data_IF_402797924039
#
_entry.id   IF_402797924039
#
_cell.length_a   1.000
_cell.length_b   1.000
_cell.length_c   1.000
_cell.angle_alpha   90.00
_cell.angle_beta   90.00
_cell.angle_gamma   90.00
#
_symmetry.space_group_name_H-M   'P 1'
#
loop_
_entity.id
_entity.type
_entity.pdbx_description
1 polymer ?
#
# COMPACT_ATOMS: atom_id res chain seq x y z
N UNK A 1 -53.33 0.76 15.52
CA UNK A 1 -52.09 0.28 15.28
C UNK A 1 -51.40 1.45 14.00
N UNK A 2 -49.80 1.56 14.22
CA UNK A 2 -49.28 2.38 13.14
C UNK A 2 -48.94 1.25 12.18
N UNK A 3 -49.29 1.11 10.82
CA UNK A 3 -48.79 -0.31 9.94
C UNK A 3 -48.02 -0.48 10.22
N UNK A 4 -47.33 -1.92 10.61
CA UNK A 4 -46.47 -2.61 10.57
C UNK A 4 -45.35 -2.78 9.54
N UNK A 5 -43.81 -2.00 9.75
CA UNK A 5 -43.24 -1.50 8.54
C UNK A 5 -42.92 -3.13 7.61
N UNK A 6 -43.18 -2.97 6.75
CA UNK A 6 -42.92 -4.44 5.97
C UNK A 6 -41.36 -5.58 6.32
N UNK A 7 -41.84 -6.51 6.64
CA UNK A 7 -40.40 -7.29 7.08
C UNK A 7 -39.51 -7.60 6.13
N UNK A 8 -39.29 -7.37 4.73
CA UNK A 8 -38.58 -7.54 3.87
C UNK A 8 -38.21 -6.00 3.49
N UNK A 9 -37.27 -5.22 4.06
CA UNK A 9 -37.09 -3.93 3.44
C UNK A 9 -37.05 -3.60 2.18
N UNK A 10 -36.59 -4.32 1.40
CA UNK A 10 -36.33 -4.24 -0.25
C UNK A 10 -35.43 -5.31 -0.79
N UNK A 11 -35.76 -5.52 -2.13
CA UNK A 11 -34.95 -7.18 -3.40
C UNK A 11 -34.12 -6.57 -3.16
N UNK A 12 -32.56 -7.50 -2.90
CA UNK A 12 -31.05 -7.17 -3.27
C UNK A 12 -30.64 -7.36 -4.30
N UNK A 13 -29.75 -7.09 -5.49
CA UNK A 13 -29.01 -7.62 -6.20
C UNK A 13 -27.70 -7.87 -6.11
N UNK A 14 -26.56 -9.18 -6.49
CA UNK A 14 -25.62 -9.03 -6.67
C UNK A 14 -24.99 -8.90 -8.05
N UNK A 15 -23.71 -8.89 -8.60
CA UNK A 15 -22.98 -8.81 -9.60
C UNK A 15 -23.71 -9.81 -10.25
N UNK A 16 -24.12 -11.39 -10.02
CA UNK A 16 -24.24 -12.40 -11.25
C UNK A 16 -25.75 -12.11 -11.59
N UNK A 17 -26.32 -10.98 -11.19
CA UNK A 17 -27.76 -11.07 -11.23
C UNK A 17 -28.45 -9.78 -11.65
N UNK A 18 -27.06 -9.31 -12.70
CA UNK A 18 -27.10 -8.21 -13.73
C UNK A 18 -26.14 -7.97 -14.61
N UNK A 19 -26.31 -7.60 -16.18
CA UNK A 19 -25.61 -7.35 -16.98
C UNK A 19 -25.54 -5.62 -17.19
N UNK A 20 -24.44 -5.12 -18.11
CA UNK A 20 -24.69 -3.58 -18.55
C UNK A 20 -25.34 -3.72 -19.40
N UNK A 21 -26.38 -2.58 -19.86
CA UNK A 21 -26.23 -2.24 -21.08
C UNK A 21 -25.36 -1.56 -22.34
N UNK A 22 -25.14 -2.54 -23.43
CA UNK A 22 -24.16 -2.02 -24.48
C UNK A 22 -24.38 -0.51 -24.84
N UNK A 23 -23.97 0.42 -24.94
CA UNK A 23 -24.42 1.71 -25.36
C UNK A 23 -22.90 1.90 -26.75
N UNK A 24 -23.38 3.17 -27.26
CA UNK A 24 -22.96 3.86 -28.45
C UNK A 24 -21.61 4.26 -27.84
N UNK A 25 -20.40 4.14 -28.67
CA UNK A 25 -18.67 4.00 -28.07
C UNK A 25 -18.03 4.27 -29.46
N UNK A 26 -17.36 5.91 -29.49
CA UNK A 26 -16.26 6.25 -29.99
C UNK A 26 -14.81 6.13 -29.55
N UNK A 27 -14.87 5.32 -28.55
CA UNK A 27 -13.73 5.05 -27.20
C UNK A 27 -13.08 3.47 -27.76
N UNK A 28 -11.87 3.59 -27.80
CA UNK A 28 -11.47 2.14 -28.41
C UNK A 28 -10.69 1.97 -26.82
N UNK A 29 -10.59 0.80 -26.95
CA UNK A 29 -10.34 0.03 -25.52
C UNK A 29 -8.95 0.86 -24.80
N UNK A 30 -7.65 1.55 -25.94
CA UNK A 30 -6.41 1.75 -25.73
C UNK A 30 -6.40 3.09 -25.24
N UNK A 31 -7.38 3.52 -25.40
CA UNK A 31 -7.88 5.45 -25.44
C UNK A 31 -8.68 5.32 -23.61
N UNK A 32 -9.07 4.29 -22.97
CA UNK A 32 -9.33 4.25 -21.59
C UNK A 32 -8.69 4.45 -20.90
N UNK A 33 -9.01 5.97 -20.10
CA UNK A 33 -8.23 5.77 -18.64
C UNK A 33 -9.30 4.59 -17.95
N UNK A 34 -7.99 4.05 -16.99
CA UNK A 34 -8.75 3.47 -15.57
C UNK A 34 -8.42 4.06 -14.34
N UNK A 35 -7.65 5.17 -14.24
CA UNK A 35 -7.04 5.82 -12.80
C UNK A 35 -8.33 6.21 -12.29
N UNK A 36 -8.35 6.34 -11.18
CA UNK A 36 -9.48 6.23 -9.76
C UNK A 36 -8.69 6.66 -8.59
N UNK A 37 -9.79 7.11 -7.94
CA UNK A 37 -9.32 7.94 -6.35
C UNK A 37 -10.25 6.67 -5.36
N UNK A 38 -8.57 6.37 -4.83
CA UNK A 38 -8.60 5.16 -3.48
C UNK A 38 -9.24 5.73 -2.26
N UNK A 39 -8.87 7.37 -2.14
CA UNK A 39 -9.72 8.16 -0.84
C UNK A 39 -9.29 10.03 -1.65
N UNK A 40 -10.12 10.33 -1.03
CA UNK A 40 -10.06 12.28 -1.43
C UNK A 40 -8.62 12.81 -1.55
N UNK A 41 -7.80 12.13 -1.70
CA UNK A 41 -6.28 12.28 -2.00
C UNK A 41 -5.14 11.27 -2.44
N UNK A 42 -5.84 10.31 -2.46
CA UNK A 42 -4.58 8.84 -3.12
C UNK A 42 -5.46 8.63 -4.41
N UNK A 43 -5.43 9.18 -5.63
CA UNK A 43 -4.89 8.88 -6.82
C UNK A 43 -4.43 7.36 -6.78
N UNK A 44 -5.04 6.16 -7.92
CA UNK A 44 -4.97 5.09 -8.12
C UNK A 44 -5.14 5.09 -9.65
N UNK A 45 -3.83 4.30 -10.67
CA UNK A 45 -3.80 4.50 -11.86
C UNK A 45 -4.81 2.95 -12.55
N UNK A 46 -4.97 2.25 -11.54
CA UNK A 46 -5.99 0.91 -11.75
C UNK A 46 -6.93 1.41 -10.56
N UNK A 47 -8.18 0.43 -11.01
CA UNK A 47 -9.02 0.55 -9.58
C UNK A 47 -9.06 -0.81 -8.57
N UNK A 48 -7.71 -1.12 -8.57
CA UNK A 48 -7.51 -2.54 -7.73
C UNK A 48 -6.72 -2.01 -6.72
N UNK A 49 -7.05 -2.65 -5.20
CA UNK A 49 -6.64 -2.80 -3.93
C UNK A 49 -6.87 -4.35 -3.57
N UNK A 50 -5.41 -4.69 -3.37
CA UNK A 50 -5.24 -6.04 -2.32
C UNK A 50 -6.03 -6.05 -0.82
N UNK A 51 -6.36 -7.39 -0.61
CA UNK A 51 -7.17 -7.23 0.40
C UNK A 51 -6.67 -7.70 1.67
N UNK A 52 -6.55 -7.28 2.80
CA UNK A 52 -5.76 -6.79 4.16
C UNK A 52 -5.48 -8.42 5.08
N UNK A 53 -5.76 -9.22 4.23
CA UNK A 53 -5.54 -10.59 4.44
C UNK A 53 -4.20 -11.46 4.47
N UNK A 54 -4.11 -12.37 5.44
CA UNK A 54 -2.35 -12.88 6.28
C UNK A 54 -1.71 -14.10 4.73
N UNK A 55 -3.20 -14.52 3.61
CA UNK A 55 -3.06 -15.49 2.80
C UNK A 55 -3.01 -14.51 1.17
N UNK A 56 -2.92 -13.18 1.64
CA UNK A 56 -2.83 -12.25 0.18
C UNK A 56 -2.24 -11.28 0.66
N UNK A 57 -2.13 -10.56 1.66
CA UNK A 57 -1.27 -9.27 1.26
C UNK A 57 0.28 -9.30 2.66
N UNK A 58 1.16 -9.93 2.20
CA UNK A 58 2.49 -9.09 2.70
C UNK A 58 3.26 -7.81 1.78
N UNK A 59 4.96 -7.49 1.95
CA UNK A 59 5.61 -6.80 1.03
C UNK A 59 5.39 -7.31 -0.13
N UNK A 60 5.33 -8.52 -0.50
CA UNK A 60 5.75 -8.75 -2.14
C UNK A 60 4.36 -8.69 -2.68
N UNK A 61 3.34 -8.94 -2.44
CA UNK A 61 1.97 -8.46 -3.20
C UNK A 61 2.09 -7.00 -3.47
N UNK A 62 1.73 -6.45 -2.15
CA UNK A 62 1.81 -4.73 -2.31
C UNK A 62 2.52 -4.55 -2.96
N UNK A 63 4.14 -4.42 -3.16
CA UNK A 63 4.98 -3.92 -3.88
C UNK A 63 4.71 -4.50 -5.32
N UNK A 64 3.58 -5.87 -6.00
CA UNK A 64 3.37 -5.91 -6.97
C UNK A 64 2.13 -5.15 -7.83
N UNK A 65 1.28 -5.43 -6.82
CA UNK A 65 -0.05 -4.48 -6.96
C UNK A 65 0.69 -2.79 -7.30
N UNK A 66 1.35 -2.36 -6.27
CA UNK A 66 1.67 -0.84 -6.19
C UNK A 66 2.42 -0.79 -7.97
N UNK A 67 3.40 -1.71 -8.11
CA UNK A 67 3.93 -1.45 -9.32
C UNK A 67 3.06 -1.43 -10.70
N UNK A 68 1.85 -1.94 -10.83
CA UNK A 68 0.69 -2.29 -11.85
C UNK A 68 -0.08 -0.92 -11.51
N UNK A 69 -0.19 -0.43 -10.63
CA UNK A 69 -0.51 0.79 -10.27
C UNK A 69 -2.07 0.90 -9.23
N UNK A 70 -1.86 0.06 -8.70
CA UNK A 70 -2.94 -0.39 -7.37
C UNK A 70 -2.46 -0.08 -6.37
N UNK A 71 -3.10 -0.73 -5.29
CA UNK A 71 -2.35 -0.13 -3.66
C UNK A 71 -2.60 -1.12 -2.97
N UNK A 72 -1.74 -1.92 -2.07
CA UNK A 72 -1.56 -3.45 -1.55
C UNK A 72 -1.53 -2.68 -0.02
N UNK A 73 -2.87 -3.28 0.78
CA UNK A 73 -3.21 -3.27 2.15
C UNK A 73 -2.80 -4.55 2.79
N UNK A 74 -1.63 -4.30 4.00
CA UNK A 74 -0.91 -5.04 4.87
C UNK A 74 -1.67 -5.24 5.73
N UNK A 75 -1.82 -7.02 5.97
CA UNK A 75 -2.91 -7.61 7.05
C UNK A 75 -2.29 -7.15 8.69
N UNK A 76 -3.33 -7.19 9.34
CA UNK A 76 -3.29 -6.88 11.02
C UNK A 76 -2.72 -8.29 12.06
N UNK A 77 -2.93 -9.32 11.62
CA UNK A 77 -2.73 -10.67 11.75
C UNK A 77 -1.05 -10.57 12.11
N UNK A 78 -0.45 -9.73 12.69
CA UNK A 78 0.65 -9.94 13.15
C UNK A 78 1.54 -8.69 14.28
N UNK A 79 2.33 -9.18 15.17
CA UNK A 79 2.77 -7.85 15.84
C UNK A 79 2.67 -6.34 15.22
N UNK A 80 2.84 -5.02 15.84
CA UNK A 80 2.87 -4.10 15.34
C UNK A 80 4.44 -3.61 14.81
N UNK A 81 5.56 -4.47 14.99
CA UNK A 81 6.55 -4.16 14.69
C UNK A 81 6.89 -4.74 13.56
N UNK A 82 5.97 -6.01 13.50
CA UNK A 82 6.38 -6.84 12.03
C UNK A 82 5.38 -6.34 10.93
N UNK A 83 4.33 -5.96 11.16
CA UNK A 83 3.50 -4.88 10.25
C UNK A 83 4.10 -3.52 9.76
N UNK A 84 4.99 -2.78 10.41
CA UNK A 84 5.21 -1.81 10.03
C UNK A 84 7.03 -2.11 9.52
N UNK A 85 7.01 -3.37 9.49
CA UNK A 85 8.62 -3.71 9.00
C UNK A 85 7.90 -3.91 7.56
N UNK A 86 6.66 -4.78 7.18
CA UNK A 86 6.12 -4.88 5.71
C UNK A 86 5.74 -3.81 5.15
N UNK A 87 5.41 -2.92 6.10
CA UNK A 87 5.66 -1.10 5.38
C UNK A 87 6.47 -0.91 5.05
N UNK A 88 7.98 -0.54 5.65
CA UNK A 88 9.31 -0.69 5.45
C UNK A 88 9.68 -0.80 4.24
N UNK A 89 9.75 -2.35 3.94
CA UNK A 89 9.91 -3.04 3.02
C UNK A 89 8.95 -2.41 1.86
N UNK A 90 7.98 -2.26 1.39
CA UNK A 90 6.98 -1.47 0.22
C UNK A 90 7.84 -0.16 -0.05
N UNK A 91 8.00 0.57 0.89
CA UNK A 91 8.58 1.88 0.63
C UNK A 91 9.81 1.56 0.22
N UNK A 92 10.80 0.86 0.59
CA UNK A 92 12.53 0.58 0.21
C UNK A 92 12.47 -0.19 -1.56
N UNK A 93 10.98 -0.69 -1.40
CA UNK A 93 11.73 -1.73 -2.79
C UNK A 93 11.87 -0.92 -4.00
N UNK A 94 11.14 0.51 -4.57
CA UNK A 94 11.42 1.49 -4.88
C UNK A 94 11.15 2.81 -4.40
N UNK A 95 12.33 3.64 -4.76
CA UNK A 95 12.43 5.01 -4.49
C UNK A 95 12.76 5.74 -5.51
N UNK A 96 12.10 6.70 -6.05
CA UNK A 96 12.67 7.97 -6.52
C UNK A 96 13.85 9.10 -6.02
N UNK A 97 13.90 9.26 -4.66
CA UNK A 97 15.11 9.38 -3.60
C UNK A 97 14.92 8.63 -2.46
N UNK A 98 16.32 7.83 -1.75
CA UNK A 98 15.95 7.38 -0.95
C UNK A 98 16.44 8.26 0.07
N UNK A 99 15.71 8.42 0.91
CA UNK A 99 15.08 9.29 2.14
C UNK A 99 16.28 8.64 3.41
N UNK A 100 17.37 9.24 3.51
CA UNK A 100 18.07 8.59 4.82
C UNK A 100 18.64 7.00 4.50
N UNK A 101 19.97 7.70 3.70
CA UNK A 101 20.64 6.56 2.87
C UNK A 101 21.48 5.65 3.91
N UNK A 102 21.53 4.21 3.92
CA UNK A 102 22.81 3.67 4.78
C UNK A 102 23.95 4.31 4.67
N UNK A 103 24.70 4.67 5.77
CA UNK A 103 25.78 5.52 5.39
C UNK A 103 26.80 4.70 6.35
N UNK A 104 28.00 5.04 5.76
CA UNK A 104 29.20 4.95 7.00
C UNK A 104 30.26 6.33 7.79
N UNK A 105 30.40 5.93 8.63
CA UNK A 105 31.24 6.93 9.69
C UNK A 105 32.86 7.27 8.73
N UNK A 106 33.32 8.23 8.48
CA UNK A 106 34.40 8.53 8.09
C UNK A 106 35.75 7.36 8.94
N UNK A 107 35.25 7.08 9.88
CA UNK A 107 36.42 6.32 10.79
C UNK A 107 36.01 4.57 10.41
N UNK A 108 35.18 4.79 9.10
CA UNK A 108 35.02 3.02 8.68
C UNK A 108 36.00 2.30 8.40
N UNK A 109 35.87 0.94 8.60
CA UNK A 109 37.02 -0.03 7.15
C UNK A 109 36.34 -0.57 5.92
N UNK A 110 36.72 -1.27 5.23
CA UNK A 110 36.57 -1.99 4.28
C UNK A 110 35.49 -3.01 4.72
N UNK A 111 35.51 -3.70 5.59
CA UNK A 111 35.00 -4.54 6.23
C UNK A 111 33.49 -4.30 6.73
N UNK A 112 33.36 -3.40 6.88
CA UNK A 112 31.94 -2.78 7.57
C UNK A 112 31.24 -2.47 6.18
N UNK A 113 31.86 -2.02 4.84
CA UNK A 113 31.24 -1.71 4.12
C UNK A 113 30.65 -2.78 2.90
N UNK A 114 31.80 -4.12 3.22
CA UNK A 114 30.94 -5.28 2.72
C UNK A 114 30.39 -5.67 3.25
N UNK A 115 30.14 -5.48 4.64
CA UNK A 115 28.99 -6.07 5.57
C UNK A 115 27.81 -5.75 5.12
N UNK A 116 27.66 -4.62 5.32
CA UNK A 116 26.49 -3.75 4.86
C UNK A 116 26.30 -3.66 3.66
N UNK A 117 26.84 -3.83 2.09
CA UNK A 117 26.30 -4.00 0.94
C UNK A 117 26.16 -5.71 1.06
N UNK A 118 26.09 -5.81 1.44
CA UNK A 118 26.27 -7.83 1.78
C UNK A 118 24.63 -8.32 2.38
N UNK A 119 24.41 -7.42 3.27
CA UNK A 119 23.45 -7.39 4.13
C UNK A 119 22.06 -6.93 3.66
N UNK A 120 22.51 -5.69 3.02
CA UNK A 120 21.33 -4.78 2.53
C UNK A 120 21.37 -4.69 1.50
N UNK A 121 21.70 -5.37 0.58
CA UNK A 121 22.15 -5.56 -1.19
C UNK A 121 22.18 -4.63 -1.27
N UNK A 122 23.07 -3.70 -1.55
CA UNK A 122 23.12 -2.33 -1.68
C UNK A 122 24.37 -2.13 -2.19
N UNK A 123 24.39 -1.28 -3.54
CA UNK A 123 25.80 -1.17 -4.25
C UNK A 123 26.77 0.17 -3.80
N UNK A 124 26.29 1.02 -3.28
CA UNK A 124 27.06 1.75 -2.42
C UNK A 124 26.48 2.91 -1.37
N UNK A 125 27.36 3.41 -0.63
CA UNK A 125 26.97 3.89 0.47
C UNK A 125 28.14 5.46 0.91
N UNK A 126 27.17 5.94 1.11
CA UNK A 126 27.47 7.27 1.52
C UNK A 126 28.54 7.35 2.54
N UNK A 127 29.72 7.69 2.67
CA UNK A 127 30.51 8.37 3.91
C UNK A 127 30.43 9.70 4.77
N UNK A 128 29.58 9.86 6.14
CA UNK A 128 29.62 11.01 6.25
C UNK A 128 30.71 11.21 7.77
N UNK A 129 30.77 12.54 7.86
CA UNK A 129 31.62 12.69 9.19
C UNK A 129 30.72 13.55 10.27
N UNK A 130 31.11 14.37 11.41
CA UNK A 130 30.10 14.55 12.48
C UNK A 130 29.11 15.36 11.82
N UNK A 131 27.92 15.27 11.95
CA UNK A 131 26.87 16.23 12.10
C UNK A 131 26.06 15.60 10.66
N UNK A 132 26.12 14.75 9.85
CA UNK A 132 26.05 13.91 8.57
C UNK A 132 26.42 14.71 7.65
N UNK A 133 28.03 15.26 7.56
CA UNK A 133 28.36 15.98 6.72
C UNK A 133 29.06 15.06 5.68
N UNK A 134 28.83 15.41 4.06
CA UNK A 134 28.94 14.37 3.36
C UNK A 134 30.19 14.15 3.19
N UNK A 135 31.10 13.30 3.11
CA UNK A 135 32.73 13.40 2.68
C UNK A 135 32.76 12.64 1.36
N UNK A 136 32.14 11.63 1.29
CA UNK A 136 32.90 11.10 0.00
C UNK A 136 31.97 9.58 -0.11
N UNK A 137 31.86 9.02 -1.14
CA UNK A 137 30.77 7.26 -1.42
C UNK A 137 32.13 6.81 -1.65
N UNK A 138 31.56 5.18 -1.12
CA UNK A 138 32.15 3.76 -1.66
C UNK A 138 31.01 3.32 -2.77
N UNK A 139 31.80 2.47 -3.52
CA UNK A 139 31.05 1.61 -4.42
C UNK A 139 31.39 0.11 -4.32
N UNK A 140 30.79 -0.57 -4.97
CA UNK A 140 31.32 -2.03 -5.59
C UNK A 140 32.78 -2.16 -6.74
N UNK A 141 32.20 -0.25 -7.17
CA UNK A 141 33.92 -0.67 -7.93
C UNK A 141 35.17 -0.37 -7.21
N UNK A 142 35.05 0.32 -6.16
CA UNK A 142 35.99 1.08 -5.17
C UNK A 142 36.57 -0.03 -4.38
N UNK A 143 35.58 -1.12 -4.06
CA UNK A 143 35.83 -2.32 -2.87
C UNK A 143 36.29 -3.39 -3.84
N UNK A 144 36.31 -3.49 -5.04
CA UNK A 144 36.18 -4.70 -5.93
C UNK A 144 37.52 -5.30 -5.74
N UNK A 145 38.63 -4.76 -5.19
CA UNK A 145 40.27 -5.85 -5.86
C UNK A 145 40.92 -5.15 -4.33
N UNK A 146 40.10 -4.86 -3.19
CA UNK A 146 40.90 -4.29 -1.33
C UNK A 146 41.11 -5.91 -1.33
N UNK A 147 41.65 -5.71 -0.49
CA UNK A 147 42.29 -7.65 -0.13
C UNK A 147 42.33 -6.52 1.58
N UNK A 148 42.97 -5.85 2.01
CA UNK A 148 42.97 -5.62 3.56
C UNK A 148 41.95 -5.33 4.12
N UNK A 149 40.65 -6.06 4.88
CA UNK A 149 39.77 -5.71 5.22
C UNK A 149 39.75 -4.52 6.59
N UNK A 150 41.09 -3.99 6.93
CA UNK A 150 40.86 -3.17 7.78
C UNK A 150 41.17 -1.64 7.13
N UNK A 151 41.63 -2.15 6.21
CA UNK A 151 41.99 -0.47 5.08
C UNK A 151 40.86 0.67 5.67
N UNK A 152 41.32 1.66 6.16
CA UNK A 152 40.34 2.67 5.75
C UNK A 152 39.27 3.26 4.86
N UNK A 153 38.15 3.31 5.54
CA UNK A 153 37.24 3.52 4.31
C UNK A 153 37.09 4.78 3.62
N UNK A 154 38.27 5.94 4.36
CA UNK A 154 38.72 7.06 3.30
C UNK A 154 39.31 7.25 2.22
N UNK A 155 40.61 6.18 2.45
CA UNK A 155 41.24 5.78 1.36
C UNK A 155 40.96 5.45 0.53
N UNK A 156 40.16 4.59 0.18
CA UNK A 156 39.39 3.62 -0.86
C UNK A 156 37.98 4.55 -1.40
N UNK A 157 37.64 5.47 -0.64
CA UNK A 157 35.89 5.93 -1.18
C UNK A 157 36.50 7.09 -2.19
N UNK A 158 35.26 7.63 -3.26
CA UNK A 158 35.54 8.53 -4.15
C UNK A 158 35.37 9.38 -3.19
N UNK A 159 36.38 10.68 -2.74
CA UNK A 159 35.98 11.91 -2.06
C UNK A 159 35.41 12.79 -2.69
N UNK A 160 35.25 14.06 -1.97
CA UNK A 160 34.57 15.51 -2.15
C UNK A 160 36.00 15.83 -2.77
N UNK A 161 35.50 16.91 -3.89
CA UNK A 161 33.75 17.00 -4.17
C UNK A 161 33.34 16.34 -5.47
N UNK A 162 32.17 15.42 -4.62
CA UNK A 162 31.29 14.78 -5.92
C UNK A 162 30.20 15.49 -6.29
N UNK A 163 29.48 14.87 -7.22
CA UNK A 163 28.71 15.87 -8.02
C UNK A 163 27.30 15.38 -7.26
N UNK A 164 26.60 16.42 -6.74
CA UNK A 164 25.13 16.38 -5.35
C UNK A 164 24.22 16.70 -6.26
N UNK A 165 23.02 17.13 -5.37
CA UNK A 165 22.22 17.94 -5.51
C UNK A 165 21.25 18.22 -4.45
N UNK A 166 20.33 19.38 -4.74
CA UNK A 166 19.50 20.11 -3.53
C UNK A 166 18.23 19.02 -2.77
N UNK A 167 17.83 19.16 -2.23
CA UNK A 167 16.33 18.95 -1.73
C UNK A 167 15.63 19.27 -2.83
N UNK A 168 14.35 18.40 -3.31
CA UNK A 168 13.39 18.94 -4.15
C UNK A 168 14.08 18.81 -5.46
N UNK A 169 15.16 18.43 -5.67
CA UNK A 169 15.48 17.84 -7.22
C UNK A 169 14.46 16.80 -8.10
N UNK A 170 13.88 17.07 -8.76
CA UNK A 170 13.57 16.07 -9.37
C UNK A 170 13.80 14.79 -10.01
N UNK A 171 12.88 13.86 -9.94
CA UNK A 171 13.62 12.38 -10.70
C UNK A 171 14.64 12.71 -12.49
N UNK A 172 13.55 13.78 -12.93
CA UNK A 172 13.90 13.86 -14.41
C UNK A 172 14.80 14.82 -14.32
N UNK A 173 14.96 16.32 -13.43
CA UNK A 173 16.62 16.66 -13.32
C UNK A 173 17.45 15.90 -12.84
N UNK A 174 17.50 14.76 -12.12
CA UNK A 174 18.50 13.83 -11.50
C UNK A 174 19.04 12.61 -12.79
N UNK A 175 17.98 12.49 -13.37
CA UNK A 175 18.29 11.74 -14.50
C UNK A 175 19.31 12.44 -15.36
N UNK A 176 19.18 13.78 -15.67
CA UNK A 176 20.17 15.24 -16.67
C UNK A 176 20.89 14.75 -15.99
N UNK A 177 21.41 14.79 -14.80
CA UNK A 177 22.14 14.86 -13.86
C UNK A 177 23.11 13.65 -14.07
N UNK A 178 22.51 12.26 -13.58
CA UNK A 178 23.18 11.06 -13.56
C UNK A 178 23.41 10.88 -15.11
N UNK A 179 23.01 11.28 -16.34
CA UNK A 179 23.26 11.07 -17.54
C UNK A 179 24.91 11.27 -17.86
N UNK A 180 24.48 13.26 -17.85
CA UNK A 180 25.72 13.94 -18.00
C UNK A 180 26.98 13.57 -17.16
N UNK A 181 27.10 13.52 -16.09
CA UNK A 181 28.34 12.87 -15.27
C UNK A 181 28.54 11.53 -15.62
N UNK A 182 27.75 10.64 -16.14
CA UNK A 182 28.21 9.27 -16.37
C UNK A 182 28.41 8.38 -14.92
N UNK A 183 27.62 8.77 -14.08
CA UNK A 183 27.47 8.46 -12.75
C UNK A 183 26.32 7.87 -12.34
N UNK A 184 26.25 6.88 -11.28
CA UNK A 184 24.92 5.80 -11.16
C UNK A 184 24.20 6.13 -9.57
N UNK A 185 24.80 7.15 -8.38
CA UNK A 185 24.85 7.70 -7.62
C UNK A 185 24.33 8.98 -7.67
N UNK A 186 23.67 9.91 -6.98
CA UNK A 186 23.98 11.18 -6.97
C UNK A 186 23.33 11.34 -5.95
N UNK A 187 24.17 11.66 -4.06
CA UNK A 187 24.05 12.08 -3.34
C UNK A 187 23.31 13.98 -3.24
N UNK A 188 21.82 13.60 -1.94
CA UNK A 188 21.55 14.88 -2.11
C UNK A 188 21.81 15.51 -0.66
N UNK A 189 22.37 16.32 -0.95
CA UNK A 189 23.04 18.02 0.28
C UNK A 189 22.23 18.76 0.36
N UNK A 190 21.71 19.46 1.77
CA UNK A 190 21.31 20.44 2.09
C UNK A 190 22.50 21.56 2.14
N UNK A 191 21.98 22.81 2.24
CA UNK A 191 22.78 24.29 2.13
C UNK A 191 23.93 23.98 2.67
N UNK A 192 24.19 23.15 3.97
CA UNK A 192 25.02 23.01 4.94
C UNK A 192 26.17 21.88 5.03
N UNK A 193 26.06 21.02 3.65
CA UNK A 193 26.53 19.70 2.87
C UNK A 193 26.11 18.58 4.22
N UNK A 194 24.92 18.56 4.63
CA UNK A 194 24.52 17.33 5.18
C UNK A 194 23.77 16.37 4.31
N UNK A 195 24.11 14.88 4.25
CA UNK A 195 23.51 13.89 3.79
C UNK A 195 21.63 14.21 3.72
N UNK A 196 20.85 14.80 3.03
CA UNK A 196 19.71 14.47 3.13
C UNK A 196 18.62 13.15 2.13
N UNK A 197 20.15 12.73 1.46
CA UNK A 197 18.70 11.80 0.74
C UNK A 197 20.61 10.88 -0.59
N UNK A 198 19.53 10.37 -0.86
CA UNK A 198 20.43 9.04 -2.20
C UNK A 198 19.40 9.04 -3.49
N UNK A 199 19.78 9.64 -4.71
CA UNK A 199 19.39 9.26 -5.93
C UNK A 199 19.95 8.27 -6.72
N UNK A 200 19.53 7.12 -7.56
CA UNK A 200 20.35 5.93 -8.06
C UNK A 200 19.49 5.68 -9.68
N UNK A 201 20.67 5.75 -10.42
CA UNK A 201 20.63 5.33 -11.87
C UNK A 201 19.48 3.96 -12.08
N UNK A 202 19.49 3.02 -11.23
CA UNK A 202 18.16 1.90 -11.28
C UNK A 202 17.19 2.50 -11.20
N UNK A 203 17.30 3.09 -10.24
CA UNK A 203 15.50 3.70 -9.51
C UNK A 203 14.60 4.78 -10.76
N UNK A 204 15.64 5.50 -11.41
CA UNK A 204 15.46 6.08 -12.94
C UNK A 204 14.61 4.82 -13.71
N UNK A 205 15.56 4.07 -14.00
CA UNK A 205 15.30 2.90 -14.74
C UNK A 205 13.90 2.00 -14.74
N UNK A 206 13.79 1.61 -13.23
CA UNK A 206 12.76 0.99 -13.11
C UNK A 206 11.33 1.99 -12.61
N UNK A 207 11.53 3.30 -12.98
CA UNK A 207 10.21 4.04 -13.35
C UNK A 207 10.01 4.25 -14.65
N UNK A 208 10.99 4.22 -15.72
CA UNK A 208 11.05 3.48 -17.34
C UNK A 208 10.14 2.31 -17.30
N UNK A 209 10.31 1.52 -16.83
CA UNK A 209 9.77 -0.07 -16.65
C UNK A 209 8.32 -0.27 -16.42
N UNK A 210 7.74 0.59 -15.66
CA UNK A 210 6.91 0.78 -14.72
C UNK A 210 6.17 2.03 -14.35
N UNK A 211 5.91 3.04 -15.65
CA UNK A 211 5.30 3.84 -15.74
C UNK A 211 3.60 4.34 -15.64
N UNK A 212 3.14 3.23 -15.34
CA UNK A 212 1.91 2.96 -14.19
C UNK A 212 2.05 2.81 -12.66
N UNK A 213 3.40 2.62 -11.71
CA UNK A 213 3.65 2.30 -11.14
C UNK A 213 2.68 3.19 -9.31
N UNK A 214 1.70 3.16 -8.94
CA UNK A 214 1.52 3.98 -7.72
C UNK A 214 2.52 4.36 -6.58
N UNK A 215 2.83 5.47 -7.04
CA UNK A 215 3.66 6.28 -5.97
C UNK A 215 3.45 7.50 -5.37
N UNK A 216 4.27 7.74 -4.07
CA UNK A 216 3.99 8.65 -3.35
C UNK A 216 5.06 9.80 -3.78
N UNK A 217 4.99 11.59 -3.23
CA UNK A 217 5.41 12.53 -3.28
C UNK A 217 7.45 12.32 -3.86
N UNK A 218 7.70 11.07 -3.18
CA UNK A 218 8.56 10.94 -2.59
C UNK A 218 9.60 9.73 -4.15
N UNK A 219 8.11 9.41 -5.02
CA UNK A 219 8.68 8.51 -6.24
C UNK A 219 8.46 6.95 -5.37
N UNK A 220 8.52 6.37 -4.09
CA UNK A 220 8.43 5.50 -3.23
C UNK A 220 6.69 4.75 -3.79
N UNK A 221 6.90 3.42 -3.54
CA UNK A 221 5.39 2.99 -3.29
C UNK A 221 4.78 2.66 -2.81
N UNK A 222 3.31 3.40 -3.07
CA UNK A 222 2.23 3.73 -1.61
C UNK A 222 1.75 2.71 -1.67
N UNK A 223 1.70 2.42 -0.19
CA UNK A 223 1.23 1.27 0.70
C UNK A 223 -0.23 1.47 1.71
N UNK A 224 -1.21 0.66 2.04
CA UNK A 224 -1.90 0.91 3.07
C UNK A 224 -1.83 -0.29 4.45
N UNK A 225 -2.30 -0.22 5.19
CA UNK A 225 -2.17 -1.23 6.33
C UNK A 225 -4.08 -0.85 6.75
N UNK A 226 -3.81 -2.51 7.27
CA UNK A 226 -5.39 -2.89 8.35
C UNK A 226 -5.01 -2.50 9.68
N UNK A 227 -6.21 -1.65 10.30
CA UNK A 227 -5.97 -2.14 11.97
C UNK A 227 -7.47 -2.23 12.68
N UNK A 228 -7.26 -2.67 13.75
CA UNK A 228 -8.75 -3.11 14.43
C UNK A 228 -8.52 -2.22 15.46
N UNK A 229 -10.20 -2.41 15.79
CA UNK A 229 -10.42 -1.51 17.01
C UNK A 229 -10.03 -2.04 18.07
N UNK A 230 -8.60 -1.97 18.87
CA UNK A 230 -8.34 -2.71 20.04
C UNK A 230 -7.79 -1.41 20.95
N UNK A 231 -7.11 -1.66 22.07
CA UNK A 231 -6.49 -0.93 22.77
C UNK A 231 -5.27 -0.25 22.35
N UNK A 232 -4.55 -1.15 21.60
CA UNK A 232 -3.27 -0.60 21.01
C UNK A 232 -3.33 0.21 19.77
N UNK A 233 -4.72 0.25 19.22
CA UNK A 233 -4.71 0.75 17.92
C UNK A 233 -4.06 2.40 17.66
N UNK A 234 -3.69 2.93 19.00
CA UNK A 234 -3.10 4.31 18.53
C UNK A 234 -1.57 4.12 18.27
N UNK A 235 -1.01 3.30 19.24
CA UNK A 235 0.56 2.35 18.67
C UNK A 235 0.79 2.30 17.90
N UNK A 236 0.13 0.86 17.14
CA UNK A 236 -0.18 0.50 15.79
C UNK A 236 0.00 2.02 14.77
N UNK A 237 -1.07 2.37 14.66
CA UNK A 237 -1.03 3.95 13.63
C UNK A 237 0.17 4.64 13.63
N UNK A 238 0.71 4.94 15.15
CA UNK A 238 1.73 5.61 15.09
C UNK A 238 3.17 5.14 14.84
N UNK A 239 3.37 3.46 15.12
CA UNK A 239 4.40 2.93 14.08
C UNK A 239 4.24 2.62 12.91
N UNK A 240 3.41 2.42 12.15
CA UNK A 240 2.68 2.93 10.43
C UNK A 240 2.95 3.87 9.99
N UNK A 241 2.74 5.45 10.55
CA UNK A 241 2.83 6.30 10.05
C UNK A 241 4.22 6.36 9.91
N UNK A 242 5.32 6.33 10.87
CA UNK A 242 6.93 6.00 11.22
C UNK A 242 7.33 5.57 10.13
N UNK A 243 6.77 3.73 10.01
CA UNK A 243 7.38 3.37 8.53
C UNK A 243 6.92 4.11 7.51
N UNK A 244 5.78 4.89 7.23
CA UNK A 244 5.77 5.69 6.26
C UNK A 244 4.31 5.16 5.17
N UNK A 245 3.42 5.01 6.40
CA UNK A 245 2.33 3.82 5.49
C UNK A 245 1.76 4.77 5.07
N UNK A 246 1.03 4.90 3.81
CA UNK A 246 0.45 6.50 2.57
C UNK A 246 -1.38 6.19 3.55
N UNK A 247 -1.67 5.10 3.64
CA UNK A 247 -3.47 5.26 4.24
C UNK A 247 -3.38 3.86 5.45
N UNK A 248 -4.63 4.19 6.31
CA UNK A 248 -4.50 3.04 6.81
C UNK A 248 -5.90 2.55 6.78
N UNK A 249 -6.63 1.77 6.94
CA UNK A 249 -7.98 1.16 7.25
C UNK A 249 -8.82 0.56 8.11
N UNK A 250 -9.01 1.20 8.98
CA UNK A 250 -10.07 1.03 10.01
C UNK A 250 -10.55 -0.72 9.72
N UNK A 251 -10.67 -1.83 9.89
CA UNK A 251 -11.03 -3.32 9.12
C UNK A 251 -11.56 -3.94 10.56
N UNK A 252 -12.96 -4.29 10.22
CA UNK A 252 -14.06 -4.53 11.07
C UNK A 252 -15.03 -5.07 10.28
N UNK A 253 -15.85 -6.03 10.92
CA UNK A 253 -16.49 -6.67 10.15
C UNK A 253 -18.14 -5.94 9.97
N UNK A 254 -18.01 -5.21 11.19
CA UNK A 254 -19.42 -4.54 11.25
C UNK A 254 -19.09 -2.86 11.70
N UNK A 255 -18.81 -1.85 10.36
CA UNK A 255 -17.98 -0.91 10.98
C UNK A 255 -19.11 0.19 11.54
N UNK A 256 -20.66 -0.02 11.25
CA UNK A 256 -21.14 0.90 11.93
C UNK A 256 -21.66 0.65 13.19
N UNK A 257 -20.67 0.65 14.12
CA UNK A 257 -21.20 0.30 15.58
C UNK A 257 -20.26 1.96 16.03
N UNK A 258 -20.59 2.24 17.27
CA UNK A 258 -20.09 3.37 18.67
C UNK A 258 -18.81 3.05 18.50
N UNK A 259 -17.81 1.92 18.79
CA UNK A 259 -16.50 1.61 19.23
C UNK A 259 -15.80 1.87 17.92
N UNK A 260 -16.18 1.71 16.16
CA UNK A 260 -15.78 1.77 15.49
C UNK A 260 -15.21 3.70 15.32
N UNK A 261 -16.86 4.05 14.77
CA UNK A 261 -16.70 5.19 14.71
C UNK A 261 -16.33 6.49 16.01
N UNK A 262 -16.29 5.74 17.37
CA UNK A 262 -15.24 6.65 18.02
C UNK A 262 -13.81 6.66 17.96
N UNK A 263 -13.29 5.14 17.57
CA UNK A 263 -11.88 4.87 16.62
C UNK A 263 -11.39 5.98 15.72
N UNK A 264 -12.18 5.87 14.71
CA UNK A 264 -11.86 6.75 13.70
C UNK A 264 -11.92 8.46 13.79
N UNK A 265 -12.79 8.91 14.90
CA UNK A 265 -12.40 10.45 15.16
C UNK A 265 -11.13 10.55 15.99
N UNK A 266 -11.20 9.45 16.87
CA UNK A 266 -9.93 9.74 17.97
C UNK A 266 -8.71 9.17 16.91
N UNK A 267 -8.37 8.66 15.50
CA UNK A 267 -7.43 8.46 14.55
C UNK A 267 -7.36 9.86 13.73
N UNK A 268 -8.32 10.68 13.31
CA UNK A 268 -8.68 11.82 12.78
C UNK A 268 -8.14 12.97 13.17
N UNK A 269 -8.64 12.74 14.68
CA UNK A 269 -8.07 13.64 15.57
C UNK A 269 -6.38 14.05 15.57
N UNK A 270 -5.57 12.46 15.88
CA UNK A 270 -4.27 12.15 16.35
C UNK A 270 -3.41 12.49 15.30
N UNK A 271 -4.55 12.28 13.85
CA UNK A 271 -2.89 11.97 12.62
C UNK A 271 -4.30 12.38 11.20
N UNK A 272 -4.10 13.98 11.63
CA UNK A 272 -5.24 14.59 10.56
C UNK A 272 -4.81 14.66 9.46
N UNK A 273 -3.38 14.18 8.55
CA UNK A 273 -2.92 14.49 7.49
C UNK A 273 -3.20 12.87 6.76
N UNK A 274 -3.01 11.52 7.48
CA UNK A 274 -3.26 10.46 6.97
C UNK A 274 -4.60 10.26 6.25
N UNK A 275 -4.46 9.52 5.54
CA UNK A 275 -5.74 8.94 4.70
C UNK A 275 -6.65 7.87 5.29
N UNK A 276 -7.89 7.74 6.00
CA UNK A 276 -7.93 7.26 6.51
C UNK A 276 -9.29 6.23 5.53
N UNK A 277 -9.33 4.91 5.79
CA UNK A 277 -10.34 4.00 5.06
C UNK A 277 -11.06 3.61 6.53
N UNK A 278 -12.55 3.44 6.37
CA UNK A 278 -13.22 2.61 7.10
C UNK A 278 -14.15 1.44 6.75
N UNK A 279 -14.79 0.82 7.52
CA UNK A 279 -15.48 -0.33 7.17
C UNK A 279 -15.33 -1.60 7.99
N UNK A 280 -16.17 -2.38 7.97
CA UNK A 280 -17.04 -2.80 6.67
C UNK A 280 -18.61 -2.22 6.97
N UNK A 281 -19.20 -1.58 6.11
CA UNK A 281 -20.89 -1.04 6.11
C UNK A 281 -21.44 -2.05 4.91
N UNK A 282 -22.45 -1.73 4.87
CA UNK A 282 -23.32 -2.43 3.13
C UNK A 282 -24.67 -1.32 3.13
N UNK A 283 -24.88 -0.55 3.80
CA UNK A 283 -26.21 0.28 3.99
C UNK A 283 -25.77 1.77 3.87
N UNK A 284 -26.67 2.93 3.26
CA UNK A 284 -26.48 4.13 3.08
C UNK A 284 -26.04 5.01 4.55
N UNK A 285 -26.78 4.45 5.58
CA UNK A 285 -26.53 5.10 6.36
C UNK A 285 -25.02 4.80 7.33
N UNK A 286 -24.69 3.66 7.65
CA UNK A 286 -23.44 3.40 7.51
C UNK A 286 -22.16 3.75 7.34
N UNK A 287 -22.22 3.71 5.63
CA UNK A 287 -21.36 4.61 5.05
C UNK A 287 -21.15 5.97 5.29
N UNK A 288 -22.94 6.49 5.57
CA UNK A 288 -22.74 7.89 5.65
C UNK A 288 -22.44 8.41 7.36
N UNK A 289 -22.84 7.65 7.91
CA UNK A 289 -21.88 7.66 9.71
C UNK A 289 -20.54 7.32 9.65
N UNK A 290 -19.54 6.63 8.44
CA UNK A 290 -18.68 6.85 8.55
C UNK A 290 -17.55 7.97 7.93
N UNK A 291 -18.36 8.31 6.91
CA UNK A 291 -17.91 9.67 6.36
C UNK A 291 -17.70 10.58 7.45
N UNK A 292 -18.98 10.97 7.86
CA UNK A 292 -19.19 12.14 8.90
C UNK A 292 -18.09 11.79 10.19
N UNK A 293 -17.30 10.70 10.67
CA UNK A 293 -16.68 10.59 11.75
C UNK A 293 -15.50 10.53 11.10
N UNK A 294 -15.40 11.04 9.64
CA UNK A 294 -14.16 11.54 9.65
C UNK A 294 -13.30 10.59 8.65
N UNK A 295 -14.21 9.03 7.96
CA UNK A 295 -13.31 8.61 6.84
C UNK A 295 -13.01 8.94 5.72
N UNK A 296 -11.65 8.73 4.91
CA UNK A 296 -11.35 9.52 3.43
C UNK A 296 -11.68 8.54 2.21
N UNK A 297 -12.32 7.61 2.40
CA UNK A 297 -12.99 6.61 2.11
C UNK A 297 -13.87 5.56 2.93
N UNK A 298 -14.63 4.67 2.01
CA UNK A 298 -15.51 3.77 2.71
C UNK A 298 -15.13 2.19 2.52
N UNK A 299 -15.05 1.59 2.75
CA UNK A 299 -14.28 0.35 2.44
C UNK A 299 -16.27 -0.69 3.09
N UNK A 300 -16.91 -1.21 1.85
CA UNK A 300 -18.16 -1.75 1.58
C UNK A 300 -18.22 -3.79 1.35
N UNK A 301 -19.22 -3.89 2.13
CA UNK A 301 -19.30 -5.44 1.96
C UNK A 301 -19.54 -6.24 3.50
N UNK A 302 -21.00 -6.42 3.35
CA UNK A 302 -20.63 -7.55 4.45
C UNK A 302 -21.24 -8.82 4.31
N UNK A 303 -20.55 -9.77 4.41
CA UNK A 303 -20.76 -11.26 4.20
C UNK A 303 -20.44 -11.82 2.71
N UNK A 304 -20.03 -10.80 1.46
CA UNK A 304 -20.15 -11.28 0.28
C UNK A 304 -18.91 -11.95 -0.45
N UNK A 305 -17.53 -12.17 0.76
CA UNK A 305 -16.27 -12.93 0.52
C UNK A 305 -16.70 -13.96 0.39
N UNK A 306 -15.56 -14.44 -0.40
CA UNK A 306 -15.84 -16.12 -1.22
C UNK A 306 -15.45 -16.98 0.08
N UNK A 307 -15.05 -16.33 1.63
CA UNK A 307 -14.57 -17.65 2.19
C UNK A 307 -15.53 -16.94 3.16
N UNK A 308 -16.24 -16.03 3.45
CA UNK A 308 -16.63 -15.13 4.58
C UNK A 308 -18.04 -16.12 4.57
N UNK A 309 -18.60 -16.20 6.65
CA UNK A 309 -18.92 -17.22 6.62
C UNK A 309 -20.07 -16.67 7.78
N UNK A 310 -20.02 -15.02 7.48
CA UNK A 310 -21.14 -14.50 8.56
C UNK A 310 -22.70 -14.25 8.02
N UNK A 311 -22.69 -14.23 6.80
CA UNK A 311 -24.45 -14.67 6.33
C UNK A 311 -24.41 -15.91 6.73
N UNK A 312 -23.63 -17.08 6.79
CA UNK A 312 -24.48 -18.52 7.27
C UNK A 312 -24.26 -18.64 8.76
N UNK A 313 -23.55 -17.75 9.46
CA UNK A 313 -23.49 -18.23 11.16
C UNK A 313 -24.53 -16.64 11.65
N UNK A 314 -23.96 -15.55 11.39
CA UNK A 314 -24.69 -15.03 12.00
C UNK A 314 -26.45 -14.60 11.27
N UNK A 315 -26.57 -14.71 9.93
CA UNK A 315 -27.88 -14.22 9.12
C UNK A 315 -27.61 -12.82 8.87
N UNK A 316 -26.16 -12.39 8.57
CA UNK A 316 -26.18 -10.53 8.17
C UNK A 316 -25.42 -10.52 7.17
N UNK A 317 -25.84 -9.45 6.19
CA UNK A 317 -25.20 -9.16 5.07
C UNK A 317 -26.34 -8.63 4.28
N UNK A 318 -25.33 -7.72 2.83
CA UNK A 318 -26.63 -7.47 2.01
C UNK A 318 -25.75 -7.88 0.63
N UNK A 319 -26.54 -8.71 -0.22
CA UNK A 319 -26.05 -9.10 -1.65
C UNK A 319 -25.39 -7.33 -2.10
N UNK A 320 -23.48 -7.79 -3.09
CA UNK A 320 -22.73 -7.05 -2.66
C UNK A 320 -22.91 -5.42 -3.93
N UNK A 321 -23.93 -6.07 -4.98
CA UNK A 321 -24.16 -4.72 -6.14
C UNK A 321 -24.71 -3.87 -5.18
N UNK A 322 -26.41 -4.39 -4.53
CA UNK A 322 -27.06 -3.46 -3.56
C UNK A 322 -26.13 -2.84 -2.48
N UNK A 323 -24.94 -3.51 -2.13
CA UNK A 323 -24.59 -2.66 -1.07
C UNK A 323 -23.74 -2.02 -1.23
N UNK A 324 -23.23 -1.72 -2.51
CA UNK A 324 -22.26 -0.78 -3.14
C UNK A 324 -23.27 0.57 -3.53
N UNK A 325 -24.60 -0.21 -4.15
CA UNK A 325 -24.85 1.13 -4.52
C UNK A 325 -25.71 1.89 -3.46
N UNK A 326 -26.26 1.12 -2.38
CA UNK A 326 -26.12 1.90 -1.43
C UNK A 326 -25.25 2.90 -0.17
N UNK A 327 -24.59 2.20 -0.39
CA UNK A 327 -23.71 3.13 -0.01
C UNK A 327 -23.00 4.34 -0.83
N UNK A 328 -23.09 3.98 -1.79
CA UNK A 328 -22.45 5.02 -2.85
C UNK A 328 -23.59 6.04 -2.90
N UNK A 329 -25.27 6.05 -2.55
CA UNK A 329 -26.47 6.51 -2.27
C UNK A 329 -26.66 7.44 -1.25
N UNK A 330 -25.64 6.56 0.48
CA UNK A 330 -25.36 7.68 1.18
C UNK A 330 -23.97 8.26 1.29
N UNK A 331 -23.32 8.70 0.06
CA UNK A 331 -22.51 9.50 0.38
C UNK A 331 -22.69 10.16 -1.04
N UNK A 332 -23.17 10.73 -1.59
CA UNK A 332 -23.88 11.67 -2.23
C UNK A 332 -23.14 13.00 -1.99
N UNK A 333 -22.72 13.73 -2.82
CA UNK A 333 -22.15 15.34 -2.24
C UNK A 333 -21.14 15.09 -1.22
N UNK A 334 -20.56 14.04 -1.05
CA UNK A 334 -19.79 13.88 0.33
C UNK A 334 -18.06 14.23 -0.22
N UNK A 335 -17.94 13.54 -1.61
CA UNK A 335 -16.65 13.36 -2.07
C UNK A 335 -15.97 12.16 -1.79
N UNK A 336 -16.34 11.21 -0.48
CA UNK A 336 -16.19 10.53 0.25
C UNK A 336 -16.52 9.08 -1.25
N UNK A 337 -14.87 8.44 -1.52
CA UNK A 337 -15.38 7.25 -2.48
C UNK A 337 -15.81 6.03 -1.51
N UNK A 338 -15.84 4.85 -2.44
CA UNK A 338 -16.37 3.72 -2.34
C UNK A 338 -15.54 2.81 -2.61
N UNK A 339 -15.24 1.97 -1.47
CA UNK A 339 -14.22 0.39 -1.64
C UNK A 339 -15.24 -0.60 -2.19
N UNK A 340 -15.66 -1.45 -2.96
CA UNK A 340 -16.29 -2.57 -3.36
C UNK A 340 -15.34 -3.61 -2.83
N UNK A 341 -15.61 -4.42 -1.38
CA UNK A 341 -15.01 -5.49 -0.81
C UNK A 341 -15.50 -6.90 -1.00
N UNK A 342 -15.17 -7.43 -1.73
CA UNK A 342 -16.06 -9.19 -1.59
C UNK A 342 -16.31 -9.72 -2.51
N UNK A 343 -17.15 -10.77 -3.06
CA UNK A 343 -17.69 -11.13 -4.22
C UNK A 343 -17.13 -11.03 -5.79
N UNK A 344 -15.93 -10.42 -6.28
CA UNK A 344 -15.77 -10.21 -7.28
C UNK A 344 -14.95 -11.85 -7.78
N UNK A 345 -15.13 -12.09 -8.40
CA UNK A 345 -14.75 -13.67 -9.43
C UNK A 345 -14.37 -13.41 -10.52
N UNK A 346 -14.63 -12.52 -11.65
CA UNK A 346 -14.64 -11.94 -12.69
C UNK A 346 -14.23 -10.78 -13.36
N UNK A 347 -13.76 -10.10 -13.99
CA UNK A 347 -13.47 -9.23 -14.91
C UNK A 347 -15.04 -8.09 -15.11
N UNK A 348 -15.59 -8.93 -15.20
CA UNK A 348 -17.26 -8.03 -15.54
C UNK A 348 -17.93 -7.63 -14.01
N UNK A 349 -17.02 -8.51 -13.21
CA UNK A 349 -17.79 -8.09 -11.72
C UNK A 349 -17.19 -6.94 -11.22
N UNK A 350 -15.87 -6.71 -11.07
CA UNK A 350 -15.15 -5.18 -11.89
C UNK A 350 -15.70 -4.11 -12.17
N UNK A 351 -16.44 -4.18 -13.49
CA UNK A 351 -16.86 -3.35 -14.12
C UNK A 351 -18.22 -3.14 -13.44
N UNK A 352 -19.14 -3.79 -13.07
CA UNK A 352 -20.12 -4.00 -12.37
C UNK A 352 -20.17 -3.21 -11.45
N UNK A 353 -19.14 -3.88 -10.17
CA UNK A 353 -19.04 -2.69 -9.22
C UNK A 353 -18.86 -1.26 -9.14
N UNK A 354 -17.99 -0.90 -10.00
CA UNK A 354 -17.68 0.52 -10.80
C UNK A 354 -18.64 1.31 -11.07
N UNK A 355 -19.74 0.36 -12.20
CA UNK A 355 -20.91 1.05 -12.58
C UNK A 355 -21.69 1.37 -11.42
N UNK A 356 -21.90 -0.11 -9.85
CA UNK A 356 -22.57 0.65 -8.96
C UNK A 356 -22.12 1.60 -8.07
N UNK A 357 -21.07 2.31 -8.39
CA UNK A 357 -20.97 3.85 -7.48
C UNK A 357 -19.64 3.87 -7.37
N UNK A 358 -18.94 2.03 -7.16
CA UNK A 358 -17.64 2.12 -6.67
C UNK A 358 -16.61 2.91 -7.57
N UNK A 359 -15.13 3.67 -6.67
CA UNK A 359 -14.06 4.32 -6.96
C UNK A 359 -13.38 3.07 -7.03
N UNK A 360 -12.98 2.06 -6.14
CA UNK A 360 -11.71 0.85 -6.13
C UNK A 360 -12.82 -0.60 -5.75
N UNK A 361 -12.41 -1.42 -6.29
CA UNK A 361 -12.35 -2.81 -5.62
C UNK A 361 -11.28 -3.32 -4.75
N UNK A 362 -11.41 -4.04 -3.77
CA UNK A 362 -10.65 -4.70 -3.40
C UNK A 362 -10.68 -6.44 -3.72
N UNK A 363 -9.30 -6.72 -3.57
CA UNK A 363 -9.13 -8.15 -4.33
C UNK A 363 -8.65 -9.12 -3.38
N UNK A 364 -9.45 -10.57 -3.12
CA UNK A 364 -9.01 -11.29 -2.15
C UNK A 364 -8.53 -12.52 -3.14
N UNK A 365 -9.67 -13.73 -3.09
CA UNK A 365 -9.54 -14.54 -3.78
C UNK A 365 -8.35 -14.89 -4.97
N UNK A 366 -8.76 -13.80 -5.70
CA UNK A 366 -8.12 -13.80 -7.28
C UNK A 366 -6.49 -13.49 -7.18
N UNK A 367 -6.22 -13.12 -5.79
CA UNK A 367 -4.44 -12.52 -5.71
C UNK A 367 -4.20 -13.66 -4.67
N UNK A 368 -4.89 -14.49 -3.66
CA UNK A 368 -4.59 -15.60 -3.29
C UNK A 368 -3.97 -16.72 -3.89
N UNK A 369 -3.27 -17.35 -4.08
CA UNK A 369 -2.62 -18.39 -4.89
C UNK A 369 -1.25 -18.05 -6.00
N UNK A 370 -1.21 -16.45 -6.28
CA UNK A 370 -0.10 -16.03 -6.98
C UNK A 370 1.34 -16.10 -6.58
N UNK A 371 2.38 -16.34 -7.20
CA UNK A 371 3.55 -16.30 -6.92
C UNK A 371 3.88 -15.01 -5.62
N UNK A 372 3.32 -13.43 -5.44
CA UNK A 372 3.12 -12.85 -4.21
C UNK A 372 2.58 -12.87 -3.30
N UNK A 373 1.31 -13.52 -3.36
CA UNK A 373 0.75 -14.11 -1.88
C UNK A 373 1.77 -15.08 -0.62
N UNK A 374 1.52 -14.66 0.32
CA UNK A 374 2.22 -15.37 1.18
C UNK A 374 1.69 -16.72 1.11
N UNK A 375 2.66 -17.57 1.76
CA UNK A 375 2.26 -19.21 2.21
C UNK A 375 2.86 -19.43 1.28
N UNK A 376 3.49 -20.74 1.64
CA UNK A 376 3.70 -21.93 0.82
C UNK A 376 3.53 -22.88 -0.23
N UNK A 377 4.10 -23.36 -1.33
CA UNK A 377 3.36 -23.91 -2.33
C UNK A 377 3.37 -25.14 -1.71
N UNK A 378 2.14 -25.87 -1.96
CA UNK A 378 1.70 -27.14 -1.74
C UNK A 378 1.19 -27.89 -3.02
N UNK A 379 2.05 -29.17 -3.09
CA UNK A 379 1.39 -30.07 -4.23
C UNK A 379 0.29 -30.82 -3.28
N UNK A 380 -1.00 -31.29 -3.79
CA UNK A 380 -1.92 -31.86 -4.49
C UNK A 380 -2.63 -32.25 -5.32
N UNK A 381 -2.75 -33.73 -5.20
CA UNK A 381 -3.16 -34.09 -6.36
C UNK A 381 -2.68 -33.60 -7.90
N UNK A 382 -0.88 -33.87 -7.92
CA UNK A 382 -0.37 -33.34 -9.00
C UNK A 382 -0.73 -31.50 -9.50
N UNK A 383 -1.23 -31.26 -8.29
CA UNK A 383 -2.00 -29.52 -8.51
C UNK A 383 -0.84 -28.47 -7.72
N UNK A 384 -0.20 -27.56 -7.76
CA UNK A 384 0.24 -26.55 -6.61
C UNK A 384 -0.90 -25.31 -6.33
N UNK A 385 -0.71 -25.48 -4.87
CA UNK A 385 -2.16 -25.06 -4.38
C UNK A 385 -1.33 -23.67 -3.81
N UNK A 386 -1.89 -22.89 -2.97
CA UNK A 386 -1.68 -22.01 -1.45
C UNK A 386 -2.99 -21.62 -0.81
N UNK A 387 -2.48 -21.66 0.68
CA UNK A 387 -3.79 -21.82 1.12
C UNK A 387 -4.33 -20.56 1.06
N UNK A 388 -5.53 -20.56 1.57
CA UNK A 388 -6.54 -19.44 1.48
C UNK A 388 -7.47 -19.21 2.26
N UNK A 389 -7.25 -18.82 3.75
CA UNK A 389 -8.22 -18.46 4.79
C UNK A 389 -8.55 -16.48 5.24
N UNK A 390 -9.27 -17.14 5.97
CA UNK A 390 -10.39 -15.64 6.12
C UNK A 390 -10.03 -15.08 7.22
N UNK A 391 -9.90 -13.80 7.33
CA UNK A 391 -9.71 -12.87 9.05
C UNK A 391 -10.27 -13.68 10.11
N UNK A 392 -11.78 -13.77 9.41
CA UNK A 392 -13.03 -14.27 10.72
C UNK A 392 -12.87 -16.19 11.16
N UNK A 393 -11.86 -16.55 10.36
CA UNK A 393 -11.80 -18.36 10.92
C UNK A 393 -10.85 -18.17 12.15
N UNK A 394 -11.72 -20.03 12.71
CA UNK A 394 -10.44 -19.79 14.02
C UNK A 394 -9.02 -19.76 13.83
N UNK A 395 -8.90 -20.21 12.84
CA UNK A 395 -7.01 -20.73 12.85
C UNK A 395 -6.36 -19.65 12.44
N UNK A 396 -7.30 -18.09 11.80
CA UNK A 396 -6.62 -16.86 11.70
C UNK A 396 -6.83 -16.11 12.98
N UNK A 397 -7.86 -16.11 13.63
CA UNK A 397 -7.84 -15.48 14.96
C UNK A 397 -7.04 -15.94 16.22
N UNK A 398 -6.69 -17.69 16.08
CA UNK A 398 -5.40 -18.05 16.83
C UNK A 398 -4.09 -17.17 16.96
N UNK A 399 -3.89 -16.58 15.71
CA UNK A 399 -2.54 -16.28 15.29
C UNK A 399 -2.50 -14.59 15.43
N UNK A 400 -3.56 -13.85 15.79
CA UNK A 400 -4.00 -12.61 15.50
C UNK A 400 -3.74 -11.51 16.79
#
# INVERSE_FOLDING_TARGET
MPASAPKIAFQALTYDDVLLLPAYSEVLPRDTDTGTWLTRRIRLNIPFVSAAMDTVTEAEMAIAVAREGGLGFIHKNMSIQRQAEQVRRVKRSESGMILDPVTLPETGVVADAHRVMRELGIGGIPIIGPDRVLRGIVTNRDLRFERDPQRSITEVMTAMPLITTAPGTTLQQAEEILQEHKIEKLPVVDAQGRLAGLITYRDIIKKKDRPYACKDEFGRLRVGAAVGVTPDLAARVAALVEAGVDVVSVDTAHGHSRGVLDAVRALRGQFPALDLIAGNVATAEGARALADAGADAVKVGVGPGSICTTRIIAGIGVPQLSAVMEAARGLEGTGVPVIADGGIKFSGDVVKALAGGAATVMIGSLLAGTEEAPGEVQLYEGRKFKTYRGMGSVEAMEDG
#
